data_IF_283059031083
#
_entry.id   IF_283059031083
#
_cell.length_a   1.000
_cell.length_b   1.000
_cell.length_c   1.000
_cell.angle_alpha   90.00
_cell.angle_beta   90.00
_cell.angle_gamma   90.00
#
_symmetry.space_group_name_H-M   'P 1'
#
loop_
_entity.id
_entity.type
_entity.pdbx_description
1 polymer ?
#
# COMPACT_ATOMS: atom_id res chain seq x y z
N UNK A 1 -6.42 -11.94 20.89
CA UNK A 1 -7.08 -11.03 21.90
C UNK A 1 -8.70 -10.95 21.77
N UNK A 2 -9.77 -10.05 22.79
CA UNK A 2 -10.66 -10.21 22.45
C UNK A 2 -11.25 -8.66 22.25
N UNK A 3 -11.96 -8.31 20.98
CA UNK A 3 -12.54 -6.72 21.70
C UNK A 3 -13.57 -6.79 22.04
N UNK A 4 -13.73 -5.83 22.80
CA UNK A 4 -14.90 -5.70 23.47
C UNK A 4 -15.84 -4.11 23.25
N UNK A 5 -17.23 -5.16 22.64
CA UNK A 5 -17.84 -4.11 22.27
C UNK A 5 -18.74 -3.19 23.73
N UNK A 6 -18.75 -1.91 23.04
CA UNK A 6 -19.63 -1.11 24.31
C UNK A 6 -20.87 -1.66 24.70
N UNK A 7 -21.61 -1.15 25.76
CA UNK A 7 -23.07 -0.86 25.72
C UNK A 7 -23.15 0.09 24.96
N UNK A 8 -24.44 0.09 24.79
CA UNK A 8 -25.36 0.98 24.06
C UNK A 8 -25.85 2.33 24.70
N UNK A 9 -25.15 2.48 26.25
CA UNK A 9 -25.53 3.51 27.47
C UNK A 9 -26.10 4.68 26.88
N UNK A 10 -24.59 5.33 25.79
CA UNK A 10 -25.26 7.05 25.32
C UNK A 10 -24.64 6.55 23.94
N UNK A 11 -25.02 7.33 22.56
CA UNK A 11 -24.71 7.16 21.42
C UNK A 11 -23.55 7.12 20.54
N UNK A 12 -22.71 7.70 21.40
CA UNK A 12 -21.05 8.02 21.04
C UNK A 12 -20.39 6.66 21.48
N UNK A 13 -20.78 5.84 22.21
CA UNK A 13 -20.62 4.47 22.74
C UNK A 13 -21.33 3.18 21.92
N UNK A 14 -22.50 3.65 21.04
CA UNK A 14 -23.45 2.13 20.49
C UNK A 14 -22.62 1.53 19.91
N UNK A 15 -21.62 2.28 18.73
CA UNK A 15 -21.05 1.33 17.51
C UNK A 15 -18.93 1.74 18.06
N UNK A 16 -19.16 2.00 19.29
CA UNK A 16 -17.84 1.81 20.18
C UNK A 16 -17.26 0.61 20.20
N UNK A 17 -15.73 0.25 19.86
CA UNK A 17 -15.20 -1.22 20.28
C UNK A 17 -14.00 -0.54 20.95
N UNK A 18 -13.74 -1.51 21.87
CA UNK A 18 -11.80 -1.25 22.47
C UNK A 18 -11.47 -2.58 22.16
N UNK A 19 -10.16 -2.67 22.51
CA UNK A 19 -9.15 -3.73 23.12
C UNK A 19 -9.65 -3.68 24.77
N UNK A 20 -9.44 -5.73 24.85
CA UNK A 20 -9.04 -5.86 25.91
C UNK A 20 -7.80 -5.85 26.04
N UNK A 21 -7.49 -5.37 27.57
CA UNK A 21 -6.30 -5.10 28.03
C UNK A 21 -5.31 -5.92 28.87
N UNK A 22 -6.44 -7.06 28.77
CA UNK A 22 -6.10 -8.24 29.20
C UNK A 22 -4.39 -9.19 29.27
N UNK A 23 -3.62 -8.38 27.72
CA UNK A 23 -2.18 -9.29 28.06
C UNK A 23 -1.46 -8.27 28.72
N UNK A 24 -1.82 -6.74 28.88
CA UNK A 24 -0.90 -5.78 29.83
C UNK A 24 -0.51 -6.35 31.06
N UNK A 25 0.59 -6.33 30.96
CA UNK A 25 1.25 -6.84 32.33
C UNK A 25 1.53 -5.66 33.41
N UNK A 26 1.50 -4.91 32.65
CA UNK A 26 2.39 -3.74 33.57
C UNK A 26 2.13 -2.11 33.19
N UNK A 27 0.97 -1.37 34.28
CA UNK A 27 0.60 -0.16 33.82
C UNK A 27 1.57 1.50 33.51
N UNK A 28 2.68 1.33 34.50
CA UNK A 28 3.93 2.05 34.07
C UNK A 28 5.43 1.50 33.79
N UNK A 29 5.54 2.35 32.07
CA UNK A 29 6.82 2.43 31.85
C UNK A 29 8.11 2.47 32.83
N UNK A 30 9.33 1.79 32.26
CA UNK A 30 10.31 1.82 32.89
C UNK A 30 10.96 3.37 32.60
N UNK A 31 11.48 3.72 33.58
CA UNK A 31 11.45 5.78 34.02
C UNK A 31 12.79 5.93 32.85
N UNK A 32 13.72 4.98 33.08
CA UNK A 32 15.39 4.95 32.41
C UNK A 32 14.88 4.98 30.60
N UNK A 33 14.03 4.25 29.90
CA UNK A 33 14.00 3.90 28.59
C UNK A 33 12.38 4.88 27.98
N UNK A 34 12.32 6.06 28.77
CA UNK A 34 11.49 7.29 28.85
C UNK A 34 12.03 8.23 28.50
N UNK A 35 11.62 9.11 27.42
CA UNK A 35 11.99 10.22 26.93
C UNK A 35 10.38 11.53 26.53
N UNK A 36 10.78 12.73 26.80
CA UNK A 36 9.96 13.79 26.75
C UNK A 36 9.72 13.45 24.98
N UNK A 37 8.39 13.83 24.35
CA UNK A 37 8.14 13.77 23.10
C UNK A 37 8.02 15.25 22.73
N UNK A 38 8.65 15.84 22.36
CA UNK A 38 7.81 17.15 21.53
C UNK A 38 7.08 16.97 20.27
N UNK A 39 6.48 17.62 20.55
CA UNK A 39 5.05 17.76 19.58
C UNK A 39 5.03 18.40 18.13
N UNK A 40 5.13 17.95 17.53
CA UNK A 40 5.07 18.22 16.00
C UNK A 40 3.91 19.30 15.42
N UNK A 41 2.44 18.87 15.64
CA UNK A 41 1.84 19.03 15.02
C UNK A 41 1.13 19.78 13.79
N UNK A 42 2.32 18.99 12.84
CA UNK A 42 1.85 19.07 11.34
C UNK A 42 2.72 20.20 11.06
N UNK A 43 3.27 21.02 11.85
CA UNK A 43 4.50 22.31 11.49
C UNK A 43 5.76 21.93 11.18
N UNK A 44 6.41 22.58 10.29
CA UNK A 44 8.00 22.46 10.10
C UNK A 44 8.60 23.24 11.22
N UNK A 45 9.89 23.53 11.12
CA UNK A 45 11.03 24.02 11.51
C UNK A 45 10.72 25.80 11.34
N UNK A 46 10.03 26.25 9.44
CA UNK A 46 9.40 27.34 9.79
C UNK A 46 8.28 27.77 10.16
N UNK A 47 7.44 27.20 10.87
CA UNK A 47 6.16 27.15 11.74
C UNK A 47 5.00 26.55 10.71
N UNK A 48 5.48 26.10 9.72
CA UNK A 48 3.97 26.19 8.49
C UNK A 48 3.54 25.06 8.88
N UNK A 49 2.32 24.75 8.12
CA UNK A 49 1.64 23.85 8.10
C UNK A 49 2.03 22.73 6.88
N UNK A 50 2.95 22.07 7.26
CA UNK A 50 3.03 21.01 6.22
C UNK A 50 2.39 19.63 5.80
N UNK A 51 1.89 18.95 6.96
CA UNK A 51 0.85 18.35 7.28
C UNK A 51 -0.69 18.53 7.55
N UNK A 52 -1.45 18.51 7.06
CA UNK A 52 -2.91 19.04 7.50
C UNK A 52 -3.64 17.90 8.16
N UNK A 53 -4.31 18.32 9.26
CA UNK A 53 -5.05 17.34 10.37
C UNK A 53 -4.52 16.66 11.71
N UNK A 54 -3.49 17.45 11.32
CA UNK A 54 -2.84 17.05 12.77
C UNK A 54 -2.72 18.18 14.34
N UNK A 55 -2.92 17.72 15.54
CA UNK A 55 -2.74 18.62 16.33
C UNK A 55 -3.34 18.21 17.62
N UNK A 56 -3.67 18.64 18.36
CA UNK A 56 -3.94 18.46 20.16
C UNK A 56 -3.59 17.17 20.55
N UNK A 57 -4.39 16.13 21.24
CA UNK A 57 -4.40 15.05 21.50
C UNK A 57 -4.26 14.52 22.96
N UNK A 58 -3.90 13.37 23.17
CA UNK A 58 -2.78 13.23 25.24
C UNK A 58 -1.62 13.17 25.09
N UNK A 59 -0.87 14.13 25.94
CA UNK A 59 0.25 14.00 26.21
C UNK A 59 0.84 12.76 26.00
N UNK A 60 2.09 12.29 25.43
CA UNK A 60 2.73 11.15 25.57
C UNK A 60 4.78 11.69 25.94
N UNK A 61 5.05 9.86 26.51
CA UNK A 61 6.27 10.24 26.47
C UNK A 61 7.10 8.94 25.63
N UNK A 62 8.02 9.14 24.65
CA UNK A 62 8.30 8.52 23.82
C UNK A 62 8.92 7.08 24.84
N UNK A 63 8.82 5.84 24.15
CA UNK A 63 9.99 4.64 24.67
C UNK A 63 10.62 4.47 23.36
N UNK A 64 12.12 4.21 24.28
CA UNK A 64 13.09 4.15 23.43
C UNK A 64 13.00 2.48 23.30
N UNK A 65 12.82 2.00 21.73
CA UNK A 65 12.48 0.59 21.42
C UNK A 65 13.61 0.07 20.47
N UNK A 66 14.53 -0.75 20.97
CA UNK A 66 15.30 -1.34 20.39
C UNK A 66 14.68 -1.85 18.84
N UNK A 67 15.05 -1.31 17.40
CA UNK A 67 14.93 -1.80 16.63
C UNK A 67 16.05 -2.73 16.07
N UNK A 68 17.32 -2.39 16.37
CA UNK A 68 18.40 -2.83 16.11
C UNK A 68 18.64 -4.66 16.41
N UNK A 69 18.38 -4.64 17.66
CA UNK A 69 18.40 -6.59 18.49
C UNK A 69 20.29 -6.57 18.27
N UNK A 70 20.98 -5.79 18.53
CA UNK A 70 22.70 -5.22 18.75
C UNK A 70 23.06 -6.02 19.52
N UNK A 71 22.11 -6.98 20.93
CA UNK A 71 22.96 -7.50 21.91
C UNK A 71 22.66 -8.74 21.37
N UNK A 72 23.98 -9.28 20.49
CA UNK A 72 24.11 -10.42 19.97
C UNK A 72 24.78 -11.59 21.33
N UNK A 73 23.70 -12.71 20.79
CA UNK A 73 24.27 -14.21 21.40
C UNK A 73 23.84 -14.01 23.45
N UNK A 74 23.26 -12.90 23.50
CA UNK A 74 22.67 -12.73 24.86
C UNK A 74 21.09 -13.00 24.66
N UNK A 75 21.18 -14.19 25.90
CA UNK A 75 19.40 -14.18 26.50
C UNK A 75 19.10 -13.33 27.08
N UNK A 76 17.74 -13.17 26.43
CA UNK A 76 17.07 -11.93 26.96
C UNK A 76 15.85 -12.46 27.82
N UNK A 77 15.25 -12.07 29.13
CA UNK A 77 14.22 -12.66 29.14
C UNK A 77 12.63 -11.49 29.21
N UNK A 78 11.67 -11.80 28.61
CA UNK A 78 10.71 -11.24 28.73
C UNK A 78 10.11 -10.50 30.25
N UNK A 79 10.15 -9.60 30.66
CA UNK A 79 9.50 -9.26 32.10
C UNK A 79 8.32 -8.96 31.91
N UNK A 80 7.61 -8.06 30.92
CA UNK A 80 6.31 -7.62 31.33
C UNK A 80 6.15 -7.11 29.59
N UNK A 81 4.69 -6.74 29.30
CA UNK A 81 4.28 -6.66 27.95
C UNK A 81 3.17 -5.20 28.56
N UNK A 82 3.87 -4.34 27.35
CA UNK A 82 3.49 -2.86 27.56
C UNK A 82 2.54 -2.41 26.45
N UNK A 83 1.41 -1.63 27.07
CA UNK A 83 0.79 -0.40 25.91
C UNK A 83 1.60 0.79 25.76
N UNK A 84 2.31 0.68 24.26
CA UNK A 84 2.96 2.32 24.36
C UNK A 84 2.08 2.99 23.30
N UNK A 85 2.02 4.33 24.27
CA UNK A 85 0.70 5.37 23.02
C UNK A 85 1.31 5.62 21.28
N UNK A 86 2.74 5.56 21.22
CA UNK A 86 3.20 6.19 20.24
C UNK A 86 3.41 5.04 19.10
N UNK A 87 2.79 3.41 18.77
CA UNK A 87 2.20 3.01 18.10
C UNK A 87 1.26 2.15 18.32
N UNK A 88 0.95 1.41 17.60
CA UNK A 88 -0.28 0.57 17.32
C UNK A 88 -0.01 -0.86 17.94
N UNK A 89 1.26 -1.20 17.72
CA UNK A 89 1.83 -2.44 17.85
C UNK A 89 2.00 -2.26 19.89
N UNK A 90 2.27 -3.83 20.51
CA UNK A 90 2.47 -3.71 21.96
C UNK A 90 4.18 -4.05 22.17
N UNK A 91 4.79 -3.81 23.41
CA UNK A 91 6.21 -3.62 23.47
C UNK A 91 6.52 -4.63 24.49
N UNK A 92 7.48 -5.26 24.75
CA UNK A 92 8.03 -6.34 25.55
C UNK A 92 8.97 -5.52 26.16
N UNK A 93 9.40 -5.69 27.72
CA UNK A 93 10.43 -5.48 28.42
C UNK A 93 11.12 -6.38 28.63
N UNK A 94 12.60 -6.58 27.93
CA UNK A 94 12.85 -7.57 28.15
C UNK A 94 14.51 -7.03 28.77
N UNK A 95 14.62 -7.82 29.93
CA UNK A 95 16.20 -8.11 30.74
C UNK A 95 17.44 -8.85 30.83
N UNK A 96 18.41 -8.60 30.38
CA UNK A 96 19.47 -9.00 29.93
C UNK A 96 20.26 -9.50 31.38
N UNK A 97 21.04 -10.63 31.18
CA UNK A 97 21.75 -10.89 32.30
C UNK A 97 22.63 -10.15 32.86
N UNK A 98 23.07 -9.44 31.82
CA UNK A 98 24.54 -8.18 31.68
C UNK A 98 23.68 -6.64 32.35
N UNK A 99 22.41 -6.74 32.59
CA UNK A 99 21.90 -5.87 33.39
C UNK A 99 21.21 -4.37 32.61
N UNK A 100 21.35 -4.86 31.09
CA UNK A 100 20.95 -4.10 29.88
C UNK A 100 19.20 -4.44 29.99
N UNK A 101 18.45 -3.38 29.78
CA UNK A 101 16.76 -3.87 29.53
C UNK A 101 16.50 -2.82 28.67
N UNK A 102 16.00 -3.37 27.63
CA UNK A 102 15.22 -2.97 26.64
C UNK A 102 14.17 -3.05 26.15
N UNK A 103 13.41 -2.13 25.55
CA UNK A 103 11.73 -2.39 24.52
C UNK A 103 12.01 -2.72 23.55
N UNK A 104 11.33 -4.34 23.00
CA UNK A 104 11.04 -4.90 21.75
C UNK A 104 10.10 -4.74 21.22
N UNK A 105 9.49 -4.47 20.07
CA UNK A 105 8.71 -4.70 19.57
C UNK A 105 7.54 -6.17 19.73
N UNK A 106 6.59 -6.25 20.77
CA UNK A 106 6.28 -7.73 21.22
C UNK A 106 5.56 -8.54 19.67
N UNK A 107 6.11 -9.75 19.71
CA UNK A 107 5.68 -10.17 18.12
C UNK A 107 4.20 -11.41 19.31
N UNK A 108 3.04 -11.68 18.35
CA UNK A 108 2.19 -12.73 18.68
C UNK A 108 2.41 -13.82 19.25
N UNK A 109 2.14 -14.41 20.40
CA UNK A 109 2.27 -15.41 20.89
C UNK A 109 3.96 -15.03 22.12
N UNK A 110 4.35 -14.35 22.02
CA UNK A 110 5.34 -14.17 23.00
C UNK A 110 4.64 -13.83 24.60
N UNK A 111 5.15 -14.57 25.28
CA UNK A 111 4.45 -14.56 26.41
C UNK A 111 5.33 -13.84 27.62
N UNK A 112 4.74 -13.26 28.83
CA UNK A 112 6.03 -13.42 30.08
C UNK A 112 6.47 -14.10 30.61
N UNK A 113 8.14 -14.15 30.65
CA UNK A 113 8.88 -15.31 30.86
C UNK A 113 9.51 -16.00 29.74
N UNK A 114 9.21 -15.96 28.30
CA UNK A 114 9.94 -16.15 27.38
C UNK A 114 11.45 -15.96 27.06
N UNK A 115 11.87 -16.72 26.64
CA UNK A 115 13.30 -16.21 26.08
C UNK A 115 13.40 -15.62 25.30
N UNK A 116 14.20 -14.66 24.95
CA UNK A 116 14.45 -14.15 23.53
C UNK A 116 15.85 -13.70 23.09
N UNK A 117 16.49 -14.53 21.99
CA UNK A 117 17.64 -13.98 22.11
C UNK A 117 17.73 -13.39 20.11
N UNK A 118 18.91 -12.70 19.97
CA UNK A 118 19.46 -12.16 18.86
C UNK A 118 21.05 -12.57 18.62
N UNK A 119 21.14 -12.60 17.26
CA UNK A 119 22.21 -13.34 16.73
C UNK A 119 22.63 -14.12 15.73
N UNK A 120 23.55 -15.02 15.06
CA UNK A 120 23.40 -15.76 14.10
C UNK A 120 23.14 -17.17 14.40
N UNK A 121 23.73 -17.57 15.28
CA UNK A 121 23.28 -18.85 16.44
C UNK A 121 22.10 -18.82 16.91
N UNK A 122 21.20 -17.71 16.93
CA UNK A 122 19.85 -17.71 18.16
C UNK A 122 18.52 -19.19 17.23
N UNK A 123 18.34 -19.57 17.72
CA UNK A 123 17.08 -20.68 17.66
C UNK A 123 15.90 -19.80 17.14
N UNK A 124 15.59 -20.73 15.77
CA UNK A 124 14.06 -20.26 15.04
C UNK A 124 13.14 -20.54 15.91
N UNK A 125 12.54 -19.10 16.94
CA UNK A 125 11.80 -19.79 17.54
C UNK A 125 11.07 -17.69 17.71
N UNK A 126 9.97 -17.63 18.04
CA UNK A 126 9.26 -16.24 17.59
C UNK A 126 9.66 -15.64 18.64
N UNK A 127 10.08 -14.04 18.17
CA UNK A 127 10.41 -13.12 18.94
C UNK A 127 12.67 -12.86 18.90
N UNK A 128 13.02 -14.32 18.44
CA UNK A 128 14.34 -13.90 18.20
C UNK A 128 14.49 -13.43 17.04
N UNK A 129 15.56 -12.78 16.57
CA UNK A 129 16.49 -11.88 15.84
C UNK A 129 17.43 -12.49 15.37
N UNK A 130 17.27 -13.00 13.82
CA UNK A 130 18.64 -13.35 12.93
C UNK A 130 19.00 -12.51 11.58
N UNK A 131 20.38 -12.75 11.09
CA UNK A 131 19.94 -12.35 9.98
C UNK A 131 19.35 -13.00 8.79
N UNK A 132 18.78 -12.65 7.99
CA UNK A 132 17.96 -13.51 6.63
C UNK A 132 18.72 -14.44 6.33
N UNK A 133 20.26 -14.63 6.40
CA UNK A 133 21.21 -15.40 5.87
C UNK A 133 20.68 -17.27 6.48
N UNK A 134 20.00 -16.94 7.81
CA UNK A 134 19.67 -18.09 8.91
C UNK A 134 18.34 -18.60 9.37
N UNK A 135 17.57 -17.57 8.59
CA UNK A 135 16.10 -17.58 8.75
C UNK A 135 15.90 -18.66 7.63
N UNK A 136 14.75 -19.81 8.09
CA UNK A 136 14.32 -20.50 6.47
C UNK A 136 13.49 -19.84 5.94
N UNK A 137 13.45 -20.40 4.52
CA UNK A 137 12.62 -19.89 3.59
C UNK A 137 11.12 -20.46 3.99
N UNK A 138 10.24 -19.45 3.76
CA UNK A 138 8.71 -19.75 3.88
C UNK A 138 8.36 -18.85 5.62
N UNK A 139 9.25 -18.46 5.99
CA UNK A 139 9.22 -18.11 7.69
C UNK A 139 8.51 -16.65 7.75
N UNK A 140 7.72 -16.68 8.41
CA UNK A 140 6.68 -15.43 8.64
C UNK A 140 7.94 -14.67 10.07
N UNK A 141 8.12 -13.10 9.38
CA UNK A 141 9.01 -12.37 10.05
C UNK A 141 9.06 -11.01 10.02
N UNK A 142 8.69 -9.95 11.24
CA UNK A 142 9.12 -9.01 10.80
C UNK A 142 10.14 -8.04 11.66
N UNK A 143 9.64 -6.81 11.61
CA UNK A 143 10.94 -5.71 12.15
C UNK A 143 11.83 -5.94 11.14
N UNK A 144 12.18 -5.79 9.96
CA UNK A 144 13.17 -6.25 9.26
C UNK A 144 14.31 -5.14 8.46
N UNK A 145 15.43 -5.39 8.42
CA UNK A 145 16.34 -3.98 8.54
C UNK A 145 15.97 -3.73 6.74
N UNK A 146 16.16 -2.74 5.79
CA UNK A 146 16.21 -2.77 4.65
C UNK A 146 17.54 -2.54 4.18
N UNK A 147 18.69 -2.05 5.35
CA UNK A 147 20.30 -2.05 5.11
C UNK A 147 20.67 -2.48 6.50
N UNK A 148 21.87 -3.28 6.00
CA UNK A 148 22.23 -4.08 7.66
C UNK A 148 22.76 -2.72 8.65
N UNK A 149 22.46 -3.16 9.66
CA UNK A 149 22.61 -2.42 11.26
C UNK A 149 21.98 -1.22 11.05
N UNK A 150 20.93 -0.86 10.01
CA UNK A 150 20.19 0.34 10.02
C UNK A 150 18.91 0.63 11.21
N UNK A 151 18.60 -1.08 11.90
CA UNK A 151 17.67 -1.46 12.64
C UNK A 151 16.29 -1.44 11.61
N UNK A 152 15.22 -2.05 12.35
CA UNK A 152 13.92 -2.68 11.59
C UNK A 152 13.38 -1.44 11.41
N UNK A 153 13.01 -1.38 9.76
CA UNK A 153 11.79 -0.64 9.42
C UNK A 153 10.82 -0.97 8.92
N UNK A 154 10.68 -2.39 8.35
CA UNK A 154 9.63 -3.35 7.63
C UNK A 154 9.17 -3.90 8.91
N UNK A 155 7.77 -3.89 8.52
CA UNK A 155 6.88 -4.90 9.20
C UNK A 155 6.42 -4.17 10.64
N UNK A 156 6.33 -3.29 10.97
CA UNK A 156 6.31 -2.82 12.42
C UNK A 156 4.92 -2.31 13.28
N UNK A 157 4.01 -2.47 11.82
CA UNK A 157 2.84 -1.74 12.58
C UNK A 157 2.00 -3.84 13.57
N UNK A 158 1.23 -2.99 14.05
CA UNK A 158 0.41 -4.51 14.71
C UNK A 158 -0.51 -5.02 13.66
N UNK A 159 -0.24 -6.45 13.76
CA UNK A 159 -0.37 -7.98 12.68
C UNK A 159 0.14 -7.42 11.50
N UNK A 160 1.74 -6.73 11.70
CA UNK A 160 2.08 -6.85 10.29
C UNK A 160 3.12 -7.92 10.01
N UNK A 161 3.63 -8.28 9.24
CA UNK A 161 4.34 -9.53 9.26
C UNK A 161 5.28 -9.90 7.47
N UNK A 162 5.70 -10.19 7.12
CA UNK A 162 6.93 -10.32 5.64
C UNK A 162 6.89 -12.08 5.95
N UNK A 163 6.79 -12.57 4.83
CA UNK A 163 7.21 -13.70 4.19
C UNK A 163 8.71 -13.57 3.36
N UNK A 164 9.29 -14.56 3.76
CA UNK A 164 10.75 -15.01 3.31
C UNK A 164 10.64 -15.58 2.07
N UNK A 165 10.69 -15.16 0.98
CA UNK A 165 10.13 -16.07 -0.46
C UNK A 165 11.67 -17.12 -1.01
N UNK A 166 12.35 -16.18 -1.07
CA UNK A 166 13.64 -16.87 -1.50
C UNK A 166 14.76 -16.36 -1.20
N UNK A 167 15.75 -16.91 -1.25
CA UNK A 167 17.75 -16.48 -1.11
C UNK A 167 17.98 -16.49 -2.30
N UNK A 168 18.71 -15.76 -2.54
CA UNK A 168 19.45 -15.90 -4.01
C UNK A 168 21.28 -15.00 -4.17
N UNK A 169 21.92 -15.54 -3.96
CA UNK A 169 22.96 -14.93 -3.46
C UNK A 169 22.81 -14.16 -2.56
N UNK A 170 23.74 -13.11 -1.89
CA UNK A 170 23.40 -11.71 -1.41
C UNK A 170 22.53 -11.34 -0.83
N UNK A 171 20.97 -11.68 -1.67
CA UNK A 171 19.99 -11.16 -1.79
C UNK A 171 18.88 -12.01 -1.30
N UNK A 172 18.10 -11.60 -0.29
CA UNK A 172 16.65 -12.52 -0.17
C UNK A 172 15.29 -11.30 -0.65
N UNK A 173 14.50 -12.69 -0.96
CA UNK A 173 13.22 -11.98 -1.61
C UNK A 173 12.07 -11.89 -0.47
N UNK A 174 11.78 -10.62 -0.25
CA UNK A 174 10.56 -10.37 0.85
C UNK A 174 9.41 -9.87 0.69
N UNK A 175 8.40 -10.65 0.73
CA UNK A 175 6.90 -10.62 -0.02
C UNK A 175 6.31 -9.97 1.47
N UNK A 176 5.75 -8.57 1.12
CA UNK A 176 5.15 -7.87 2.26
C UNK A 176 3.44 -8.11 2.11
N UNK A 177 3.04 -7.54 3.10
CA UNK A 177 1.54 -7.48 3.58
C UNK A 177 0.79 -7.02 2.12
N UNK A 178 1.87 -5.18 1.91
CA UNK A 178 1.02 -5.05 0.77
C UNK A 178 1.23 -5.33 -0.77
N UNK A 179 1.68 -6.59 -0.58
CA UNK A 179 1.69 -7.32 -2.04
C UNK A 179 2.93 -7.25 -2.73
N UNK A 180 3.82 -6.28 -2.27
CA UNK A 180 5.14 -5.66 -2.49
C UNK A 180 6.33 -6.95 -3.05
N UNK A 181 6.98 -7.35 -3.30
CA UNK A 181 8.09 -8.41 -3.68
C UNK A 181 9.54 -7.21 -3.77
N UNK A 182 9.84 -7.76 -2.69
CA UNK A 182 11.27 -6.80 -2.22
C UNK A 182 12.33 -7.33 -2.14
N UNK A 183 13.90 -6.77 -2.76
CA UNK A 183 15.27 -7.63 -2.46
C UNK A 183 15.95 -6.87 -1.17
N UNK A 184 16.24 -7.40 -0.60
CA UNK A 184 17.12 -7.15 0.47
C UNK A 184 18.16 -7.76 0.78
N UNK A 185 19.09 -7.32 1.78
CA UNK A 185 20.75 -7.94 1.65
C UNK A 185 20.45 -8.94 2.63
N UNK A 186 20.55 -10.24 2.38
CA UNK A 186 21.00 -11.43 3.17
C UNK A 186 21.12 -11.37 4.62
N UNK A 187 21.99 -10.41 4.67
CA UNK A 187 22.62 -9.80 6.25
C UNK A 187 21.96 -9.39 7.01
N UNK A 188 20.51 -8.33 6.26
CA UNK A 188 19.90 -7.64 7.34
C UNK A 188 19.11 -8.22 7.80
N UNK A 189 18.94 -8.10 9.54
CA UNK A 189 18.34 -8.48 10.72
C UNK A 189 16.76 -8.81 10.55
N UNK A 190 15.75 -9.51 11.01
CA UNK A 190 14.76 -9.74 10.91
C UNK A 190 14.25 -10.33 12.78
N UNK A 191 12.88 -10.00 12.81
CA UNK A 191 12.68 -10.86 13.62
C UNK A 191 11.98 -12.10 13.50
N UNK A 192 11.49 -13.33 13.93
CA UNK A 192 10.63 -14.15 13.70
C UNK A 192 9.61 -13.84 14.12
N UNK A 193 8.16 -14.17 13.28
CA UNK A 193 6.88 -14.25 14.10
C UNK A 193 6.53 -13.18 13.07
N UNK A 194 4.74 -12.44 13.81
CA UNK A 194 4.42 -11.71 13.08
C UNK A 194 4.36 -10.81 14.38
N UNK A 195 4.25 -9.39 14.00
CA UNK A 195 3.67 -8.50 15.20
C UNK A 195 2.04 -8.45 16.15
N UNK A 196 2.63 -8.12 17.36
CA UNK A 196 1.65 -8.67 18.05
C UNK A 196 0.31 -7.76 17.85
N UNK A 197 -1.26 -7.67 18.34
CA UNK A 197 -2.14 -6.77 18.46
C UNK A 197 -2.51 -6.88 17.00
N UNK A 198 -2.89 -7.93 16.27
CA UNK A 198 -3.73 -7.93 15.40
C UNK A 198 -5.01 -7.43 15.15
N UNK A 199 -5.60 -7.48 16.08
CA UNK A 199 -6.99 -7.16 16.31
C UNK A 199 -7.31 -5.66 16.09
N UNK A 200 -6.01 -4.80 16.18
CA UNK A 200 -6.21 -3.15 16.23
C UNK A 200 -6.84 -2.47 14.96
N UNK A 201 -6.55 -3.48 13.62
CA UNK A 201 -7.48 -3.14 12.76
C UNK A 201 -8.85 -2.79 12.64
N UNK A 202 -9.73 -3.78 13.24
CA UNK A 202 -10.78 -4.22 13.84
C UNK A 202 -11.68 -3.21 14.44
N UNK A 203 -10.72 -2.13 15.67
CA UNK A 203 -11.15 -1.34 16.39
C UNK A 203 -12.03 -0.48 15.76
N UNK A 204 -13.51 0.39 16.31
CA UNK A 204 -14.58 1.53 16.04
C UNK A 204 -14.45 2.28 16.94
N UNK A 205 -13.70 3.33 16.40
CA UNK A 205 -13.47 4.35 17.18
C UNK A 205 -14.68 4.92 17.99
N UNK A 206 -15.83 4.92 17.34
CA UNK A 206 -17.15 5.51 17.87
C UNK A 206 -17.75 6.57 17.86
N UNK A 207 -16.98 7.59 18.67
CA UNK A 207 -16.90 9.31 18.45
C UNK A 207 -16.00 10.29 18.37
N UNK A 208 -16.62 10.88 17.28
CA UNK A 208 -15.28 11.87 17.16
C UNK A 208 -14.13 12.85 18.39
N UNK A 209 -14.76 12.61 19.54
CA UNK A 209 -13.74 13.28 20.50
C UNK A 209 -12.78 12.34 20.82
N UNK A 210 -12.98 10.51 20.27
CA UNK A 210 -11.80 9.76 20.40
C UNK A 210 -10.64 9.94 19.75
N UNK A 211 -10.94 10.40 18.19
CA UNK A 211 -10.49 10.54 17.07
C UNK A 211 -9.27 11.87 17.63
N UNK A 212 -10.01 12.78 17.92
CA UNK A 212 -9.70 14.10 18.78
C UNK A 212 -8.46 13.75 19.85
N UNK A 213 -8.16 12.74 21.09
CA UNK A 213 -7.54 12.08 21.42
C UNK A 213 -6.18 11.39 20.90
N UNK A 214 -6.43 10.90 19.54
CA UNK A 214 -5.37 10.68 19.24
C UNK A 214 -4.37 11.64 18.47
N UNK A 215 -4.55 13.14 18.41
CA UNK A 215 -3.97 14.09 17.88
C UNK A 215 -4.34 13.95 16.85
N UNK A 216 -5.37 13.27 15.86
CA UNK A 216 -6.36 13.85 14.56
C UNK A 216 -7.49 14.76 14.56
N UNK A 217 -7.24 16.09 14.01
CA UNK A 217 -8.08 16.62 13.68
C UNK A 217 -8.70 16.83 12.69
N UNK A 218 -10.08 17.59 12.52
CA UNK A 218 -10.78 17.02 11.26
C UNK A 218 -10.56 17.13 10.14
N UNK A 219 -11.02 16.72 9.26
CA UNK A 219 -10.62 17.11 7.72
C UNK A 219 -11.79 17.39 6.83
N UNK A 220 -12.37 18.75 6.36
CA UNK A 220 -12.96 19.01 5.79
C UNK A 220 -12.93 18.85 4.13
N UNK A 221 -14.17 18.15 3.41
CA UNK A 221 -14.24 18.19 2.50
C UNK A 221 -13.55 19.23 0.99
N UNK A 222 -13.11 18.93 0.07
CA UNK A 222 -12.86 20.23 -0.95
C UNK A 222 -13.88 20.60 -1.53
N UNK A 223 -14.96 19.80 -1.48
CA UNK A 223 -16.08 20.50 -2.16
C UNK A 223 -17.25 21.08 -1.11
N UNK A 224 -16.69 21.18 -0.11
CA UNK A 224 -17.05 22.10 1.07
C UNK A 224 -16.41 23.75 1.23
N UNK A 225 -15.32 23.74 0.42
CA UNK A 225 -14.42 25.18 0.48
C UNK A 225 -14.98 26.09 -1.36
N UNK A 226 -14.32 27.10 -1.26
CA UNK A 226 -14.37 27.84 -2.11
C UNK A 226 -13.48 27.94 -3.26
N UNK A 227 -12.82 28.44 -4.45
CA UNK A 227 -12.65 28.09 -5.38
C UNK A 227 -11.05 28.12 -5.27
N UNK A 228 -11.03 29.24 -4.50
CA UNK A 228 -9.54 29.62 -4.15
C UNK A 228 -8.78 28.33 -3.23
N UNK A 229 -9.60 27.43 -2.60
CA UNK A 229 -9.05 26.96 -1.42
C UNK A 229 -8.68 25.51 -1.98
N UNK A 230 -9.58 24.86 -2.48
CA UNK A 230 -9.57 23.88 -3.11
C UNK A 230 -9.68 23.59 -4.70
N UNK A 231 -9.52 22.62 -5.68
CA UNK A 231 -9.83 22.79 -7.16
C UNK A 231 -11.32 21.89 -7.32
N UNK A 232 -11.88 21.96 -6.48
CA UNK A 232 -13.19 21.35 -5.68
C UNK A 232 -14.50 22.28 -5.15
N UNK A 233 -13.96 23.29 -4.85
CA UNK A 233 -14.49 24.52 -4.20
C UNK A 233 -15.43 25.06 -5.14
N UNK A 234 -16.75 25.50 -4.98
CA UNK A 234 -17.26 26.23 -5.69
C UNK A 234 -18.53 25.86 -5.96
N UNK A 235 -19.52 26.62 -6.82
CA UNK A 235 -20.59 26.41 -7.83
C UNK A 235 -21.78 26.30 -6.32
N UNK A 236 -23.28 26.12 -6.99
CA UNK A 236 -24.36 26.68 -6.46
C UNK A 236 -24.61 25.93 -5.51
N UNK A 237 -25.25 25.47 -4.74
CA UNK A 237 -25.23 24.28 -3.82
C UNK A 237 -24.87 23.30 -3.71
N UNK A 238 -24.92 22.22 -4.21
CA UNK A 238 -23.87 20.52 -3.70
C UNK A 238 -23.92 20.01 -4.94
N UNK A 239 -22.52 20.80 -5.38
CA UNK A 239 -22.20 20.06 -6.53
C UNK A 239 -21.38 18.51 -7.08
N UNK A 240 -21.36 18.24 -8.04
CA UNK A 240 -19.98 17.09 -8.56
C UNK A 240 -18.83 17.32 -8.54
N UNK A 241 -18.44 18.80 -8.29
CA UNK A 241 -16.97 19.78 -8.42
C UNK A 241 -16.62 19.97 -9.85
N UNK A 242 -17.28 19.28 -10.51
CA UNK A 242 -16.82 19.36 -12.54
C UNK A 242 -15.87 18.78 -12.77
N UNK A 243 -14.53 18.92 -12.03
CA UNK A 243 -13.49 18.36 -12.59
C UNK A 243 -13.20 16.67 -12.07
N UNK A 244 -12.08 15.99 -12.36
CA UNK A 244 -11.42 14.55 -11.85
C UNK A 244 -11.17 14.74 -10.56
N UNK A 245 -11.35 14.24 -9.38
CA UNK A 245 -10.79 14.03 -8.26
C UNK A 245 -9.30 14.33 -7.88
N UNK A 246 -9.05 15.72 -7.32
CA UNK A 246 -7.65 16.32 -7.08
C UNK A 246 -7.37 16.31 -5.42
N UNK A 247 -6.09 16.24 -5.22
CA UNK A 247 -5.94 16.84 -3.92
C UNK A 247 -5.57 18.43 -4.03
N UNK A 248 -5.67 19.64 -2.87
CA UNK A 248 -5.68 20.67 -3.12
C UNK A 248 -4.53 21.46 -3.77
N UNK A 249 -3.74 20.70 -3.88
CA UNK A 249 -2.54 20.76 -4.82
C UNK A 249 -2.57 20.36 -6.57
N UNK A 250 -3.61 20.44 -6.55
CA UNK A 250 -4.18 20.14 -8.20
C UNK A 250 -3.70 18.31 -8.47
N UNK A 251 -3.36 17.64 -8.01
CA UNK A 251 -2.43 16.77 -8.47
C UNK A 251 -3.39 15.74 -8.54
N UNK A 252 -3.61 14.58 -9.32
CA UNK A 252 -4.89 13.80 -9.24
C UNK A 252 -4.79 12.91 -7.93
N UNK A 253 -6.14 12.80 -7.82
CA UNK A 253 -6.10 11.73 -6.50
C UNK A 253 -6.68 10.73 -6.49
N UNK A 254 -6.91 10.13 -7.57
CA UNK A 254 -7.27 8.59 -8.36
C UNK A 254 -6.68 8.49 -9.47
N UNK A 255 -6.00 7.72 -9.40
CA UNK A 255 -5.49 6.43 -10.08
C UNK A 255 -3.69 7.00 -10.39
N UNK A 256 -3.38 8.33 -9.99
CA UNK A 256 -2.55 8.74 -10.60
C UNK A 256 -1.12 7.84 -9.72
N UNK A 257 -0.21 7.92 -10.83
CA UNK A 257 1.21 6.94 -9.65
C UNK A 257 2.15 8.21 -9.32
N UNK A 258 2.41 8.19 -8.08
CA UNK A 258 3.44 9.15 -7.54
C UNK A 258 4.70 8.48 -7.41
N UNK A 259 5.52 7.64 -7.51
CA UNK A 259 6.06 6.90 -7.07
C UNK A 259 7.03 7.30 -8.20
N UNK A 260 8.52 7.92 -8.00
CA UNK A 260 9.72 8.94 -9.22
C UNK A 260 10.67 8.15 -8.52
N UNK A 261 11.01 7.42 -7.71
CA UNK A 261 12.21 7.05 -7.18
C UNK A 261 13.22 5.96 -8.10
N UNK A 262 14.37 6.53 -9.04
CA UNK A 262 14.53 5.00 -10.36
C UNK A 262 15.41 4.45 -9.63
N UNK A 263 16.37 4.75 -8.46
CA UNK A 263 17.25 3.96 -7.75
C UNK A 263 16.55 2.90 -7.14
N UNK A 264 15.56 2.74 -6.41
CA UNK A 264 14.80 1.74 -5.85
C UNK A 264 13.64 0.95 -6.68
N UNK A 265 13.92 1.40 -8.26
CA UNK A 265 12.86 0.02 -8.94
C UNK A 265 13.59 -1.27 -9.50
N UNK A 266 15.09 -1.35 -8.92
CA UNK A 266 15.86 -2.53 -9.91
C UNK A 266 15.33 -3.27 -8.36
N UNK A 267 14.79 -2.99 -7.03
CA UNK A 267 15.16 -3.75 -5.87
C UNK A 267 13.73 -4.33 -5.92
N UNK A 268 12.81 -3.91 -6.02
CA UNK A 268 11.16 -3.96 -5.98
C UNK A 268 10.72 -4.42 -7.20
N UNK A 269 10.16 -5.43 -7.39
CA UNK A 269 9.40 -6.13 -8.19
C UNK A 269 7.60 -4.80 -7.84
N UNK A 270 7.44 -4.28 -8.97
CA UNK A 270 6.26 -3.53 -8.85
C UNK A 270 4.77 -4.55 -8.56
N UNK A 271 4.08 -4.23 -7.97
CA UNK A 271 2.78 -4.88 -7.73
C UNK A 271 1.87 -4.83 -8.61
N UNK A 272 1.87 -4.07 -9.69
CA UNK A 272 1.80 -4.28 -11.15
C UNK A 272 2.67 -4.16 -12.73
N UNK A 273 2.84 -4.59 -13.46
CA UNK A 273 3.77 -4.67 -14.31
C UNK A 273 2.98 -3.50 -15.33
N UNK A 274 3.79 -2.82 -16.12
CA UNK A 274 3.18 -1.97 -17.00
C UNK A 274 1.89 -2.86 -18.21
N UNK A 275 1.21 -3.27 -17.72
CA UNK A 275 0.04 -3.83 -18.55
C UNK A 275 0.36 -3.19 -20.27
N UNK A 276 0.97 -3.82 -21.22
CA UNK A 276 1.64 -3.44 -22.47
C UNK A 276 0.17 -2.59 -23.11
N UNK A 277 0.36 -1.94 -24.74
CA UNK A 277 -0.60 -1.78 -25.22
C UNK A 277 -1.91 -2.84 -25.13
N UNK A 278 -3.08 -2.08 -24.33
CA UNK A 278 -4.60 -3.50 -24.23
C UNK A 278 -5.01 -3.61 -25.58
N UNK A 279 -4.84 -5.31 -25.73
CA UNK A 279 -5.67 -5.89 -26.84
C UNK A 279 -6.23 -6.95 -26.37
N UNK A 280 -7.44 -7.50 -26.82
CA UNK A 280 -7.89 -8.07 -26.24
C UNK A 280 -7.37 -9.45 -26.49
N UNK A 281 -7.51 -10.19 -25.46
CA UNK A 281 -6.71 -11.76 -25.56
C UNK A 281 -7.27 -12.65 -26.72
N UNK A 282 -9.11 -12.84 -26.82
CA UNK A 282 -9.25 -13.37 -27.60
C UNK A 282 -9.11 -13.33 -29.35
N UNK A 283 -8.86 -11.90 -29.66
CA UNK A 283 -8.58 -11.09 -30.74
C UNK A 283 -6.70 -10.95 -30.96
N UNK A 284 -6.08 -11.23 -30.17
CA UNK A 284 -4.57 -11.51 -29.99
C UNK A 284 -4.39 -12.89 -30.81
N UNK A 285 -4.79 -13.98 -30.03
CA UNK A 285 -5.13 -15.28 -30.24
C UNK A 285 -5.14 -15.53 -31.47
N UNK A 286 -6.63 -15.10 -32.43
CA UNK A 286 -7.18 -15.28 -33.37
C UNK A 286 -6.24 -14.73 -34.52
N UNK A 287 -5.15 -13.48 -34.23
CA UNK A 287 -4.47 -13.11 -35.05
C UNK A 287 -3.16 -13.47 -35.38
N UNK A 288 -2.62 -14.35 -33.91
CA UNK A 288 -1.56 -15.53 -33.98
C UNK A 288 -1.95 -16.61 -34.38
N UNK A 289 -2.95 -17.22 -34.62
CA UNK A 289 -3.20 -18.48 -35.63
C UNK A 289 -3.80 -17.82 -36.85
N UNK A 290 -4.33 -16.88 -37.38
CA UNK A 290 -4.39 -16.55 -38.76
C UNK A 290 -3.03 -16.24 -39.31
N UNK A 291 -1.66 -15.65 -38.53
CA UNK A 291 -0.82 -15.28 -39.02
C UNK A 291 0.21 -16.61 -39.20
N UNK A 292 0.39 -17.58 -38.18
CA UNK A 292 0.39 -18.79 -38.27
C UNK A 292 0.11 -19.27 -39.77
N UNK A 293 -1.17 -19.90 -39.90
CA UNK A 293 -2.09 -20.57 -40.86
C UNK A 293 -1.29 -19.85 -42.71
N UNK A 294 -1.11 -18.84 -42.29
CA UNK A 294 -1.26 -17.98 -43.56
C UNK A 294 -2.54 -17.34 -43.69
N UNK A 295 -3.79 -17.95 -43.02
CA UNK A 295 -5.29 -17.65 -43.63
C UNK A 295 -5.69 -16.28 -44.11
N UNK A 296 -5.90 -15.82 -44.91
CA UNK A 296 -6.59 -14.67 -45.52
C UNK A 296 -7.83 -14.65 -45.03
N UNK A 297 -8.77 -15.35 -44.17
CA UNK A 297 -9.95 -15.07 -43.77
C UNK A 297 -10.00 -13.63 -42.67
N UNK A 298 -10.97 -13.32 -42.87
CA UNK A 298 -11.61 -11.92 -42.28
C UNK A 298 -11.82 -12.14 -40.57
N UNK A 299 -11.19 -11.50 -39.72
CA UNK A 299 -11.40 -11.67 -38.43
C UNK A 299 -11.70 -10.60 -37.99
N UNK A 300 -13.46 -11.26 -37.43
CA UNK A 300 -14.13 -10.49 -37.09
C UNK A 300 -13.53 -10.02 -35.03
N UNK A 301 -14.11 -8.85 -35.32
CA UNK A 301 -13.81 -8.02 -33.70
C UNK A 301 -15.11 -7.30 -33.26
N UNK A 302 -15.47 -7.32 -31.99
CA UNK A 302 -16.13 -6.11 -31.38
C UNK A 302 -15.36 -5.13 -30.77
N UNK A 303 -13.70 -5.85 -30.44
CA UNK A 303 -13.04 -5.26 -29.24
C UNK A 303 -12.22 -3.73 -30.13
N UNK A 304 -13.09 -2.62 -30.08
CA UNK A 304 -13.13 -1.19 -31.05
C UNK A 304 -11.73 -1.05 -29.90
N UNK A 305 -11.29 -1.09 -28.85
CA UNK A 305 -10.65 -0.43 -27.77
C UNK A 305 -8.97 -1.55 -28.16
N UNK A 306 -8.70 -1.87 -28.76
CA UNK A 306 -7.86 -3.28 -29.08
C UNK A 306 -6.82 -2.49 -29.74
N UNK A 307 -5.77 -1.69 -29.58
CA UNK A 307 -4.14 -1.20 -29.98
C UNK A 307 -3.56 -2.09 -31.05
N UNK A 308 -3.35 -1.98 -32.53
CA UNK A 308 -2.77 -2.96 -33.01
C UNK A 308 -1.71 -2.64 -33.11
N UNK A 309 -1.41 -3.69 -32.79
CA UNK A 309 0.28 -4.35 -32.96
C UNK A 309 1.05 -4.85 -33.97
N UNK A 310 2.29 -4.34 -33.91
CA UNK A 310 3.03 -4.74 -35.19
C UNK A 310 2.55 -6.28 -36.09
N UNK A 311 1.91 -6.96 -34.75
CA UNK A 311 1.88 -8.49 -35.18
C UNK A 311 1.14 -8.66 -36.25
N UNK A 312 -0.36 -7.86 -36.12
CA UNK A 312 -1.40 -7.32 -36.90
C UNK A 312 -0.94 -6.75 -38.35
N UNK A 313 0.20 -6.68 -38.57
CA UNK A 313 0.09 -6.12 -40.23
C UNK A 313 -0.06 -7.46 -40.98
N UNK A 314 -0.61 -7.07 -42.15
CA UNK A 314 -0.92 -8.16 -43.30
C UNK A 314 -2.69 -8.83 -43.20
N UNK A 315 -3.35 -8.01 -41.71
CA UNK A 315 -4.10 -9.05 -41.77
C UNK A 315 -5.43 -8.37 -42.11
N UNK A 316 -6.47 -8.87 -42.20
CA UNK A 316 -8.17 -8.11 -42.26
C UNK A 316 -8.70 -8.52 -41.16
N UNK A 317 -8.74 -7.52 -40.50
CA UNK A 317 -9.88 -7.20 -39.42
C UNK A 317 -11.25 -6.47 -39.82
N UNK A 318 -12.53 -7.02 -39.58
CA UNK A 318 -13.55 -6.29 -39.19
C UNK A 318 -13.88 -6.49 -38.40
N UNK A 319 -13.77 -5.16 -38.16
CA UNK A 319 -14.23 -3.71 -36.90
C UNK A 319 -15.45 -4.30 -36.69
N UNK A 320 -16.35 -4.10 -35.56
CA UNK A 320 -17.54 -3.63 -35.35
C UNK A 320 -18.20 -2.33 -35.36
N UNK A 321 -18.90 -1.52 -35.76
CA UNK A 321 -19.33 0.07 -35.86
C UNK A 321 -20.31 0.16 -34.81
N UNK A 322 -21.24 -0.43 -34.39
CA UNK A 322 -22.27 -0.35 -33.62
C UNK A 322 -23.55 -1.22 -34.24
N UNK A 323 -23.40 -1.02 -36.05
CA UNK A 323 -24.46 -1.85 -36.92
C UNK A 323 -23.89 -2.77 -37.71
N UNK A 324 -22.72 -2.86 -38.25
CA UNK A 324 -22.50 -3.94 -39.28
C UNK A 324 -20.79 -3.90 -38.97
N UNK A 325 -20.07 -5.01 -39.34
CA UNK A 325 -18.44 -5.37 -39.44
C UNK A 325 -17.96 -4.42 -40.77
N UNK A 326 -16.99 -3.52 -40.49
CA UNK A 326 -16.11 -3.06 -41.31
C UNK A 326 -14.88 -3.44 -41.73
N UNK A 327 -14.66 -4.08 -42.49
CA UNK A 327 -13.29 -4.45 -43.30
C UNK A 327 -11.58 -3.64 -42.85
N UNK A 328 -10.87 -4.36 -42.31
CA UNK A 328 -9.96 -3.06 -42.19
C UNK A 328 -8.56 -4.06 -42.87
N UNK A 329 -8.04 -3.43 -43.37
CA UNK A 329 -6.69 -4.04 -43.50
C UNK A 329 -5.80 -3.06 -43.25
N UNK A 330 -4.50 -3.79 -42.34
CA UNK A 330 -4.36 -3.13 -41.08
C UNK A 330 -2.65 -3.13 -42.20
N UNK A 331 -1.89 -2.18 -42.11
CA UNK A 331 -0.73 -1.47 -42.76
C UNK A 331 -0.05 -1.54 -41.44
N UNK A 332 1.38 -0.82 -41.96
CA UNK A 332 2.32 -0.04 -40.49
C UNK A 332 1.93 0.76 -40.07
N UNK A 333 1.52 2.26 -40.86
CA UNK A 333 1.27 2.85 -40.33
C UNK A 333 0.08 3.23 -39.31
N UNK A 334 -0.67 1.93 -39.07
CA UNK A 334 -1.85 1.61 -38.45
C UNK A 334 -1.42 1.61 -36.70
N UNK A 335 -0.21 0.66 -36.81
CA UNK A 335 0.66 0.39 -35.83
C UNK A 335 0.40 1.55 -34.35
N UNK A 336 0.49 0.90 -33.41
CA UNK A 336 -0.07 1.95 -31.75
C UNK A 336 -1.42 2.85 -32.07
N UNK A 337 -2.09 2.62 -33.43
CA UNK A 337 -3.50 2.91 -33.21
C UNK A 337 -4.42 2.35 -32.51
N UNK A 338 -5.93 2.50 -32.33
CA UNK A 338 -6.93 1.76 -31.68
C UNK A 338 -7.45 1.51 -33.11
N UNK A 339 -8.09 -0.07 -32.93
CA UNK A 339 -8.91 -0.62 -34.27
C UNK A 339 -10.31 0.53 -34.54
N UNK A 340 -11.13 1.05 -33.47
CA UNK A 340 -11.68 1.54 -33.18
C UNK A 340 -12.03 3.07 -34.03
N UNK A 341 -10.63 3.82 -33.71
CA UNK A 341 -10.59 4.83 -34.32
C UNK A 341 -10.78 4.83 -36.17
N UNK A 342 -10.78 3.59 -36.54
CA UNK A 342 -10.75 3.25 -38.13
C UNK A 342 -11.91 2.83 -38.89
N UNK A 343 -13.23 2.35 -37.98
CA UNK A 343 -14.29 1.96 -37.74
C UNK A 343 -15.46 2.83 -37.15
N UNK A 344 -15.54 3.95 -37.91
CA UNK A 344 -16.53 5.30 -36.92
C UNK A 344 -18.11 4.74 -36.60
N UNK A 345 -18.50 5.12 -35.58
CA UNK A 345 -19.79 4.71 -35.21
C UNK A 345 -20.62 5.66 -35.85
N UNK A 346 -20.22 6.67 -36.02
CA UNK A 346 -21.27 7.85 -37.00
C UNK A 346 -20.89 8.06 -38.37
N UNK A 347 -21.37 7.94 -39.43
CA UNK A 347 -21.24 8.00 -40.78
C UNK A 347 -21.14 9.85 -40.32
N UNK A 348 -20.58 10.56 -40.81
CA UNK A 348 -20.82 12.23 -41.07
C UNK A 348 -21.50 12.22 -42.71
N UNK A 349 -22.41 12.29 -42.27
CA UNK A 349 -23.67 12.96 -43.46
C UNK A 349 -23.29 14.61 -43.45
N UNK A 350 -22.15 15.07 -44.44
CA UNK A 350 -22.32 16.65 -44.43
C UNK A 350 -23.58 17.16 -44.69
N UNK A 351 -23.90 18.40 -44.71
CA UNK A 351 -25.18 19.20 -45.15
C UNK A 351 -24.41 18.89 -46.86
N UNK A 352 -25.79 18.59 -47.74
CA UNK A 352 -25.43 18.90 -48.83
C UNK A 352 -25.17 20.52 -49.63
N UNK A 353 -24.67 20.99 -50.28
CA UNK A 353 -24.92 22.23 -50.95
C UNK A 353 -25.62 22.02 -51.95
N UNK A 354 -26.27 22.90 -52.17
CA UNK A 354 -27.02 23.01 -53.34
C UNK A 354 -26.32 22.39 -54.42
N UNK A 355 -25.61 22.28 -55.09
CA UNK A 355 -24.94 22.19 -56.43
C UNK A 355 -25.25 20.38 -56.58
N UNK A 356 -24.53 19.30 -55.19
CA UNK A 356 -25.36 18.62 -55.29
C UNK A 356 -26.31 17.29 -55.20
N UNK A 357 -27.31 18.70 -55.35
CA UNK A 357 -28.77 18.14 -55.82
C UNK A 357 -29.11 18.37 -57.26
N UNK A 358 -28.69 18.77 -58.04
CA UNK A 358 -28.17 18.51 -59.63
C UNK A 358 -27.33 17.88 -60.65
N UNK A 359 -26.44 17.27 -59.88
CA UNK A 359 -25.95 16.16 -60.03
C UNK A 359 -26.84 14.52 -60.37
N UNK A 360 -28.15 14.82 -59.39
CA UNK A 360 -29.36 13.93 -59.46
C UNK A 360 -30.54 13.55 -60.13
N UNK A 361 -30.31 14.72 -61.47
CA UNK A 361 -31.66 14.19 -61.91
C UNK A 361 -30.99 13.44 -63.42
#
# INVERSE_FOLDING_TARGET
>A
MAIMKCNPVTAGRRNMSMLSFDEITASKPLKALTEGKKRISGRNNYGRITTRHMGGGHKRRYRIVDFKRDNFGVEGLVKTVEYDPNRNARICLVFFPNGDKRYILCPNGLTVGAKVVSGENAPIAVGNALPLKNIPVGSVIHNVEMKSGKGGQLARAAGASIILMAKEGDYAQLKMKSGEIRTVRVECLATIGEVGNGEQSLIKIGKAGRKRWMGIRPTVRGIAMNPVDHPHGGGEGKGKGGNHPQSPTGVLAKGYKTRKNKRTTVITVPRSIKKGPFVDEHLAQKCAVAKQKNDRKVIKTWSRRSMILPDFIGLNIAVHNGNKFIPLYITENMVGHKLGEFSPTRTYRGHSTKDDKKAKK
#
